data_IF_795130050913
#
_entry.id   IF_795130050913
#
_cell.length_a   1.000
_cell.length_b   1.000
_cell.length_c   1.000
_cell.angle_alpha   90.00
_cell.angle_beta   90.00
_cell.angle_gamma   90.00
#
_symmetry.space_group_name_H-M   'P 1'
#
loop_
_entity.id
_entity.type
_entity.pdbx_description
1 polymer ?
#
# COMPACT_ATOMS: atom_id res chain seq x y z
N UNK A 1 3.48 1.75 -4.27
CA UNK A 1 3.07 0.41 -3.87
C UNK A 1 2.05 0.02 -4.69
N UNK A 2 1.46 -1.21 -4.90
CA UNK A 2 0.79 -1.85 -6.02
C UNK A 2 0.00 -2.51 -5.15
N UNK A 3 -1.20 -3.50 -5.53
CA UNK A 3 -1.70 -4.86 -5.23
C UNK A 3 -0.27 -5.89 -5.83
N UNK A 4 -0.13 -6.98 -4.61
CA UNK A 4 0.77 -7.73 -5.03
C UNK A 4 0.20 -8.81 -6.41
N UNK A 5 0.98 -8.97 -7.60
CA UNK A 5 0.37 -9.54 -8.79
C UNK A 5 0.42 -10.70 -8.41
N UNK A 6 0.76 -11.61 -7.80
CA UNK A 6 0.50 -13.02 -6.76
C UNK A 6 -0.72 -13.07 -6.11
N UNK A 7 -1.28 -12.28 -5.52
CA UNK A 7 -2.05 -12.24 -4.39
C UNK A 7 -3.21 -10.42 -4.63
N UNK A 8 -4.49 -10.94 -5.21
CA UNK A 8 -5.03 -9.62 -5.16
C UNK A 8 -5.72 -8.87 -3.82
N UNK A 9 -5.38 -9.83 -2.34
CA UNK A 9 -5.94 -9.55 -1.30
C UNK A 9 -4.90 -8.39 -0.35
N UNK A 10 -3.26 -8.74 -0.95
CA UNK A 10 -2.15 -8.36 -0.56
C UNK A 10 -1.74 -6.97 -1.25
N UNK A 11 -1.39 -5.61 -0.31
CA UNK A 11 -0.61 -4.89 -1.31
C UNK A 11 1.16 -4.63 -0.55
N UNK A 12 1.92 -4.44 -1.50
CA UNK A 12 3.32 -4.29 -1.71
C UNK A 12 3.81 -2.70 -2.11
N UNK A 13 4.82 -2.60 -1.16
CA UNK A 13 5.68 -1.40 -1.78
C UNK A 13 6.24 -1.60 -2.86
N UNK A 14 6.20 -0.88 -3.67
CA UNK A 14 7.04 -0.56 -5.14
C UNK A 14 7.32 0.71 -4.95
N UNK A 15 9.19 1.11 -4.18
CA UNK A 15 10.19 2.28 -4.65
C UNK A 15 10.47 1.97 -5.72
N UNK A 16 10.74 1.12 -6.66
CA UNK A 16 11.45 1.11 -7.73
C UNK A 16 10.26 1.60 -8.94
N UNK A 17 9.04 1.86 -7.99
CA UNK A 17 7.80 1.79 -9.27
C UNK A 17 8.09 1.36 -10.55
N UNK A 18 8.52 0.08 -10.65
CA UNK A 18 8.04 -0.98 -11.94
C UNK A 18 7.62 -2.24 -12.08
N UNK A 19 6.61 -2.23 -10.82
CA UNK A 19 5.92 -3.26 -10.87
C UNK A 19 4.33 -3.05 -11.75
N UNK A 20 3.95 -3.78 -12.04
CA UNK A 20 2.69 -3.62 -13.25
C UNK A 20 1.18 -3.60 -12.58
N UNK A 21 0.59 -3.00 -13.53
CA UNK A 21 -0.73 -2.43 -12.55
C UNK A 21 -1.27 -1.06 -12.47
N UNK A 22 -2.39 -1.21 -11.27
CA UNK A 22 -2.44 0.60 -10.51
C UNK A 22 -1.69 0.68 -9.20
N UNK A 23 -0.45 1.66 -9.54
CA UNK A 23 -0.47 1.92 -8.36
C UNK A 23 -0.85 3.34 -7.98
N UNK A 24 -0.60 3.37 -6.08
CA UNK A 24 -0.25 4.20 -5.44
C UNK A 24 0.54 5.05 -4.39
N UNK A 25 0.90 6.05 -4.55
CA UNK A 25 1.67 6.98 -3.60
C UNK A 25 1.30 6.97 -2.00
N UNK A 26 2.40 6.92 -1.26
CA UNK A 26 2.08 7.23 0.22
C UNK A 26 3.22 7.96 0.49
N UNK A 27 3.34 9.13 1.03
CA UNK A 27 4.25 9.68 1.96
C UNK A 27 5.18 8.77 2.88
N UNK A 28 6.45 8.06 3.19
CA UNK A 28 7.03 6.95 3.66
C UNK A 28 7.49 7.55 4.85
N UNK A 29 6.29 7.51 5.45
CA UNK A 29 6.13 8.04 7.14
C UNK A 29 4.90 7.00 7.75
N UNK A 30 5.33 6.45 8.84
CA UNK A 30 4.29 5.94 9.72
C UNK A 30 2.86 6.90 10.44
N UNK A 31 2.91 8.08 10.20
CA UNK A 31 1.85 8.76 10.17
C UNK A 31 1.08 8.86 8.84
N UNK A 32 1.97 8.61 7.62
CA UNK A 32 0.98 8.78 6.73
C UNK A 32 -0.10 7.49 6.11
N UNK A 33 1.01 6.69 6.88
CA UNK A 33 -0.04 4.94 6.58
C UNK A 33 -0.75 5.10 7.49
N UNK A 34 -0.74 5.36 8.81
CA UNK A 34 -1.75 5.07 9.84
C UNK A 34 -2.92 6.19 9.18
N UNK A 35 -2.69 7.25 8.47
CA UNK A 35 -3.86 8.15 8.31
C UNK A 35 -4.72 7.28 7.36
N UNK A 36 -3.69 6.88 6.29
CA UNK A 36 -4.23 6.18 5.33
C UNK A 36 -5.11 4.50 5.16
N UNK A 37 -4.69 3.97 6.05
CA UNK A 37 -5.64 2.90 7.18
C UNK A 37 -6.87 3.38 7.32
N UNK A 38 -6.92 4.25 8.59
CA UNK A 38 -8.16 5.10 9.12
C UNK A 38 -8.94 5.60 8.40
N UNK A 39 -8.37 6.12 7.21
CA UNK A 39 -9.11 6.82 6.07
C UNK A 39 -9.86 5.45 5.25
N UNK A 40 -9.36 4.26 4.57
CA UNK A 40 -9.51 3.37 4.50
C UNK A 40 -9.27 3.54 2.65
N UNK A 41 -8.08 4.29 2.67
CA UNK A 41 -7.32 4.96 1.76
C UNK A 41 -7.11 3.95 0.18
N UNK A 42 -6.38 2.83 1.00
CA UNK A 42 -5.92 1.52 -0.18
C UNK A 42 -7.05 1.33 -1.10
N UNK A 43 -7.60 0.63 -0.50
CA UNK A 43 -8.98 -0.21 -1.35
C UNK A 43 -9.15 0.82 -2.51
N UNK A 44 -9.40 1.90 -2.00
CA UNK A 44 -10.46 3.30 -3.18
C UNK A 44 -9.12 3.30 -4.07
N UNK A 45 -7.95 3.75 -3.46
CA UNK A 45 -6.88 4.38 -4.45
C UNK A 45 -6.21 2.91 -5.48
N UNK A 46 -6.37 1.66 -5.19
CA UNK A 46 -5.76 0.96 -5.62
C UNK A 46 -6.87 -0.18 -6.71
N UNK A 47 -8.42 0.49 -6.37
CA UNK A 47 -9.59 0.03 -6.63
C UNK A 47 -9.58 -1.61 -6.21
N UNK A 48 -9.49 -1.87 -5.16
CA UNK A 48 -9.85 -3.27 -4.27
C UNK A 48 -11.05 -3.01 -3.65
N UNK A 49 -12.38 -3.95 -3.38
CA UNK A 49 -13.35 -4.00 -3.47
C UNK A 49 -13.42 -4.55 -1.63
N UNK A 50 -12.42 -5.61 -1.21
CA UNK A 50 -12.17 -6.27 0.05
C UNK A 50 -11.46 -5.13 0.95
N UNK A 51 -10.77 -5.27 2.87
CA UNK A 51 -10.27 -5.30 3.09
C UNK A 51 -9.08 -5.99 2.25
N UNK A 52 -7.57 -4.98 3.00
CA UNK A 52 -6.48 -5.66 1.79
C UNK A 52 -5.42 -5.42 2.99
N UNK A 53 -4.57 -6.76 2.84
CA UNK A 53 -3.20 -6.87 3.99
C UNK A 53 -2.41 -5.64 3.60
N UNK A 54 -2.15 -4.44 4.39
CA UNK A 54 -0.95 -3.49 4.22
C UNK A 54 -0.03 -3.96 4.80
N UNK A 55 0.68 -4.88 5.40
CA UNK A 55 1.38 -5.70 6.10
C UNK A 55 2.86 -5.10 5.89
N UNK A 56 3.24 -5.66 4.69
CA UNK A 56 4.27 -5.10 3.78
C UNK A 56 4.77 -3.61 3.42
N UNK A 57 3.12 -2.82 3.06
CA UNK A 57 3.34 -1.20 3.62
C UNK A 57 3.74 -0.96 4.80
N UNK A 58 3.23 -1.21 5.77
CA UNK A 58 3.23 -0.99 7.18
C UNK A 58 4.97 -1.13 7.53
N UNK A 59 5.46 -2.34 6.85
CA UNK A 59 6.80 -2.67 7.54
C UNK A 59 8.01 -1.97 6.79
N UNK A 60 7.55 -1.56 5.37
CA UNK A 60 8.22 -0.13 4.55
C UNK A 60 8.47 0.42 5.38
N UNK A 61 7.44 1.41 5.81
CA UNK A 61 7.22 2.68 6.23
C UNK A 61 7.87 2.88 7.71
N UNK A 62 8.17 1.92 8.08
CA UNK A 62 8.83 1.64 9.81
C UNK A 62 10.04 1.35 9.54
N UNK A 63 10.40 0.83 8.66
CA UNK A 63 12.16 1.04 8.43
C UNK A 63 12.52 2.60 7.68
N UNK A 64 11.69 3.16 7.47
CA UNK A 64 12.36 4.50 6.71
C UNK A 64 11.86 5.69 7.49
N UNK A 65 11.39 6.02 8.81
CA UNK A 65 11.09 6.87 9.52
C UNK A 65 12.16 7.20 10.45
#
# INVERSE_FOLDING_TARGET
MVVAPDDPSRIVPDPKRSMPGRGAWLTPTLEAFELAEKRRAFGRALRVSAQVDTSDVRKYVSEKD
#
